data_IF_844013080247
#
_entry.id   IF_844013080247
#
_cell.length_a   1.000
_cell.length_b   1.000
_cell.length_c   1.000
_cell.angle_alpha   90.00
_cell.angle_beta   90.00
_cell.angle_gamma   90.00
#
_symmetry.space_group_name_H-M   'P 1'
#
loop_
_entity.id
_entity.type
_entity.pdbx_description
1 polymer ?
#
# COMPACT_ATOMS: atom_id res chain seq x y z
N UNK A 1 8.03 15.66 8.33
CA UNK A 1 9.11 15.25 8.38
C UNK A 1 9.78 15.43 7.16
N UNK A 2 10.89 15.25 6.49
CA UNK A 2 11.36 15.12 5.27
C UNK A 2 11.91 13.51 4.92
N UNK A 3 12.54 13.62 3.88
CA UNK A 3 13.30 12.48 3.46
C UNK A 3 14.09 12.11 4.18
N UNK A 4 15.09 12.82 4.31
CA UNK A 4 16.25 12.23 4.90
C UNK A 4 16.01 11.82 6.72
N UNK A 5 15.10 12.48 7.18
CA UNK A 5 14.54 11.89 8.73
C UNK A 5 14.24 10.39 8.60
N UNK A 6 12.92 10.67 7.83
CA UNK A 6 12.52 9.16 7.23
C UNK A 6 13.28 8.20 7.25
N UNK A 7 14.77 8.20 6.24
CA UNK A 7 15.28 7.35 6.45
C UNK A 7 15.85 6.92 7.37
N UNK A 8 16.36 7.80 8.28
CA UNK A 8 16.88 7.74 9.19
C UNK A 8 16.61 6.75 10.47
N UNK A 9 14.64 7.04 10.47
CA UNK A 9 13.85 6.31 11.37
C UNK A 9 13.62 4.61 10.99
N UNK A 10 14.02 4.56 9.16
CA UNK A 10 13.88 3.05 9.30
C UNK A 10 15.72 2.93 8.77
N UNK A 11 16.89 3.52 9.14
CA UNK A 11 17.81 2.78 9.72
C UNK A 11 17.97 2.19 10.61
N UNK A 12 17.29 3.22 11.92
CA UNK A 12 17.09 2.79 13.54
C UNK A 12 16.23 1.31 13.58
N UNK A 13 15.05 1.45 13.14
CA UNK A 13 13.88 0.34 13.15
C UNK A 13 14.87 -0.62 12.61
N UNK A 14 15.48 -0.70 11.28
CA UNK A 14 15.95 -1.75 10.55
C UNK A 14 17.21 -2.45 11.71
N UNK A 15 17.69 -1.92 12.46
CA UNK A 15 19.04 -2.04 13.35
C UNK A 15 18.17 -2.88 14.61
N UNK A 16 17.35 -2.75 14.84
CA UNK A 16 16.72 -3.29 15.85
C UNK A 16 15.74 -4.79 15.27
N UNK A 17 14.73 -4.56 14.13
CA UNK A 17 14.26 -5.87 13.61
C UNK A 17 13.84 -5.43 12.19
N UNK A 18 14.52 -5.94 11.14
CA UNK A 18 14.03 -6.04 9.38
C UNK A 18 12.49 -6.19 9.19
N UNK A 19 11.78 -6.62 9.95
CA UNK A 19 10.54 -6.97 9.57
C UNK A 19 9.90 -5.60 10.20
N UNK A 20 10.11 -5.14 11.41
CA UNK A 20 9.41 -3.88 12.01
C UNK A 20 9.73 -2.88 10.80
N UNK A 21 10.90 -2.52 10.43
CA UNK A 21 10.98 -1.41 9.40
C UNK A 21 10.16 -1.92 8.06
N UNK A 22 10.00 -3.02 7.24
CA UNK A 22 9.51 -3.44 6.97
C UNK A 22 7.92 -3.28 6.84
N UNK A 23 7.84 -3.26 7.77
CA UNK A 23 5.74 -3.04 8.39
C UNK A 23 5.58 -1.33 8.30
N UNK A 24 6.63 -0.53 8.80
CA UNK A 24 6.83 0.49 8.71
C UNK A 24 6.65 1.22 7.56
N UNK A 25 7.39 0.49 6.48
CA UNK A 25 7.87 1.49 5.12
C UNK A 25 6.46 1.08 4.69
N UNK A 26 6.08 0.23 4.14
CA UNK A 26 5.00 -0.46 3.89
C UNK A 26 3.84 0.54 4.46
N UNK A 27 3.21 0.57 5.69
CA UNK A 27 2.56 1.52 6.36
C UNK A 27 2.52 2.91 5.76
N UNK A 28 3.75 3.87 5.77
CA UNK A 28 3.92 4.66 5.63
C UNK A 28 4.34 4.97 4.29
N UNK A 29 5.54 4.40 4.15
CA UNK A 29 5.63 4.84 2.40
C UNK A 29 4.55 4.51 0.69
N UNK A 30 4.29 3.35 1.22
CA UNK A 30 3.70 2.51 0.48
C UNK A 30 2.08 2.41 0.27
N UNK A 31 1.35 2.87 1.29
CA UNK A 31 0.00 3.15 1.88
C UNK A 31 -0.32 4.64 2.31
N UNK A 32 0.33 5.48 3.26
CA UNK A 32 -0.01 6.54 3.85
C UNK A 32 0.33 7.21 2.49
N UNK A 33 1.23 7.37 1.87
CA UNK A 33 1.94 8.41 0.79
C UNK A 33 1.03 8.39 -0.41
N UNK A 34 0.66 7.42 -1.15
CA UNK A 34 -0.44 7.20 -2.39
C UNK A 34 -2.09 7.90 -1.62
N UNK A 35 -2.41 7.85 -0.32
CA UNK A 35 -3.45 8.28 -0.43
C UNK A 35 -3.46 9.71 0.14
N UNK A 36 -2.22 10.16 0.57
CA UNK A 36 -2.06 11.84 1.18
C UNK A 36 -1.55 12.42 -0.67
N UNK A 37 -0.98 11.67 -1.45
CA UNK A 37 -0.43 12.08 -2.59
C UNK A 37 -1.87 12.41 -4.00
N UNK A 38 -2.49 11.25 -3.83
CA UNK A 38 -3.33 11.34 -5.10
C UNK A 38 -4.31 10.87 -4.60
N UNK A 39 -4.94 10.56 -3.36
CA UNK A 39 -6.49 10.75 -2.72
C UNK A 39 -6.75 11.72 -2.83
N UNK A 40 -8.36 11.74 -3.07
CA UNK A 40 -9.16 12.83 -2.65
C UNK A 40 -9.02 12.88 -1.15
N UNK A 41 -9.69 14.44 -0.87
CA UNK A 41 -9.89 15.10 1.08
C UNK A 41 -10.67 14.21 1.33
N UNK A 42 -11.66 13.66 0.84
CA UNK A 42 -12.52 12.64 1.53
C UNK A 42 -11.56 11.16 2.05
N UNK A 43 -10.79 10.90 1.07
CA UNK A 43 -10.04 9.73 1.19
C UNK A 43 -9.22 9.87 2.52
N UNK A 44 -8.13 11.49 2.24
CA UNK A 44 -7.30 11.61 3.13
C UNK A 44 -7.76 11.72 4.59
N UNK A 45 -8.77 12.78 4.96
CA UNK A 45 -9.62 12.99 5.84
C UNK A 45 -10.33 11.29 6.58
N UNK A 46 -10.12 10.59 6.50
CA UNK A 46 -10.89 9.29 6.61
C UNK A 46 -9.69 8.19 7.03
N UNK A 47 -8.70 8.37 5.90
CA UNK A 47 -7.44 7.18 6.28
C UNK A 47 -6.77 7.45 7.09
N UNK A 48 -5.76 8.70 7.04
CA UNK A 48 -4.22 9.02 7.00
C UNK A 48 -4.72 9.28 8.76
N UNK A 49 -5.61 9.68 9.25
CA UNK A 49 -5.63 10.34 10.59
C UNK A 49 -5.53 8.49 11.62
N UNK A 50 -5.91 7.95 11.46
CA UNK A 50 -5.74 6.47 11.47
C UNK A 50 -4.93 5.19 11.46
N UNK A 51 -4.37 5.61 10.36
CA UNK A 51 -3.00 5.22 9.76
C UNK A 51 -2.29 5.40 10.27
N UNK A 52 -1.85 6.95 10.87
CA UNK A 52 -0.86 7.36 11.25
C UNK A 52 -0.70 6.97 13.05
N UNK A 53 -2.45 6.90 13.71
CA UNK A 53 -2.31 5.86 15.10
C UNK A 53 -1.87 4.80 15.07
N UNK A 54 -1.91 3.74 13.98
CA UNK A 54 -1.81 2.39 14.14
C UNK A 54 -3.12 1.54 14.21
N UNK A 55 -4.16 2.46 14.03
CA UNK A 55 -5.36 1.87 14.09
C UNK A 55 -5.68 1.00 13.00
N UNK A 56 -5.29 1.70 12.18
CA UNK A 56 -5.52 0.81 10.49
C UNK A 56 -4.20 0.45 10.21
N UNK A 57 -4.22 -0.30 9.89
CA UNK A 57 -3.01 -0.95 8.49
C UNK A 57 -3.16 -1.10 7.52
N UNK A 58 -2.46 -0.66 6.76
CA UNK A 58 -2.48 -0.85 5.07
C UNK A 58 -1.30 -1.67 4.69
N UNK A 59 -2.02 -2.59 3.28
CA UNK A 59 -0.90 -3.06 2.37
C UNK A 59 -1.22 -2.67 0.80
N UNK A 60 0.00 -3.00 0.04
CA UNK A 60 -0.06 -2.71 -1.41
C UNK A 60 -0.01 -3.59 -2.27
N UNK A 61 -0.85 -3.86 -3.28
CA UNK A 61 -0.87 -4.90 -3.65
C UNK A 61 -0.46 -4.57 -5.22
N UNK A 62 1.30 -4.86 -5.41
CA UNK A 62 1.37 -4.89 -7.08
C UNK A 62 1.81 -6.12 -7.33
N UNK A 63 2.54 -6.88 -6.96
CA UNK A 63 3.67 -7.94 -7.07
C UNK A 63 2.23 -9.11 -7.49
N UNK A 64 2.47 -10.05 -7.98
CA UNK A 64 1.75 -10.98 -8.86
C UNK A 64 2.19 -12.05 -8.94
N UNK A 65 1.56 -13.84 -8.82
CA UNK A 65 1.63 -14.87 -8.86
C UNK A 65 3.01 -14.90 -10.35
N UNK A 66 2.50 -14.10 -11.50
CA UNK A 66 3.35 -14.50 -12.73
C UNK A 66 4.41 -13.44 -12.96
N UNK A 67 4.08 -12.47 -12.13
CA UNK A 67 5.14 -11.52 -12.19
C UNK A 67 5.66 -10.27 -10.91
N UNK A 68 6.52 -9.55 -10.68
CA UNK A 68 6.64 -9.05 -9.70
C UNK A 68 7.91 -7.64 -10.78
N UNK A 69 8.72 -8.17 -11.31
CA UNK A 69 9.60 -7.08 -11.81
C UNK A 69 9.00 -6.70 -13.08
N UNK A 70 8.30 -6.93 -13.78
CA UNK A 70 6.98 -6.47 -14.92
C UNK A 70 5.71 -6.33 -14.49
N UNK A 71 5.62 -4.96 -13.49
CA UNK A 71 4.31 -4.61 -13.46
C UNK A 71 3.14 -4.06 -14.30
N UNK A 72 3.60 -4.17 -15.76
CA UNK A 72 3.17 -3.40 -16.51
C UNK A 72 2.37 -5.06 -17.11
N UNK A 73 3.01 -5.91 -17.08
CA UNK A 73 2.34 -7.29 -17.16
C UNK A 73 1.20 -7.92 -16.77
N UNK A 74 0.87 -6.92 -15.77
CA UNK A 74 -0.17 -7.59 -14.48
C UNK A 74 -1.45 -8.25 -15.10
N UNK A 75 -1.76 -8.93 -14.55
CA UNK A 75 -3.50 -9.80 -15.21
C UNK A 75 -4.41 -9.37 -13.76
N UNK A 76 -4.58 -9.05 -13.22
CA UNK A 76 -5.77 -8.23 -12.03
C UNK A 76 -6.28 -7.27 -13.24
N UNK A 77 -7.34 -7.33 -13.34
CA UNK A 77 -8.41 -6.51 -13.30
C UNK A 77 -9.57 -5.82 -12.67
N UNK A 78 -9.70 -4.22 -12.99
CA UNK A 78 -10.15 -3.68 -12.54
C UNK A 78 -11.66 -3.34 -13.63
N UNK A 79 -12.57 -3.84 -14.00
CA UNK A 79 -13.43 -3.06 -14.48
C UNK A 79 -14.57 -2.84 -13.85
N UNK A 80 -15.06 -1.23 -15.01
CA UNK A 80 -16.08 -0.71 -14.43
C UNK A 80 -17.81 -0.98 -14.45
N UNK A 81 -18.30 -1.29 -13.41
CA UNK A 81 -19.97 -1.66 -13.56
C UNK A 81 -20.44 -0.59 -12.49
N UNK A 82 -21.44 -0.11 -13.42
CA UNK A 82 -22.15 1.52 -13.16
C UNK A 82 -21.11 2.54 -12.13
N UNK A 83 -21.50 2.87 -11.19
CA UNK A 83 -20.71 3.85 -10.61
C UNK A 83 -19.42 3.19 -9.47
N UNK A 84 -19.83 1.65 -9.36
CA UNK A 84 -18.33 0.61 -8.89
C UNK A 84 -17.40 -0.37 -10.03
N UNK A 85 -16.44 -0.60 -9.15
CA UNK A 85 -15.73 -0.84 -10.07
C UNK A 85 -15.73 -2.62 -9.36
N UNK A 86 -15.50 -3.79 -10.67
CA UNK A 86 -15.34 -5.22 -10.24
C UNK A 86 -13.82 -5.15 -10.30
N UNK A 87 -13.20 -5.63 -9.24
CA UNK A 87 -11.99 -6.20 -9.13
C UNK A 87 -11.51 -7.98 -8.94
N UNK A 88 -10.84 -8.46 -10.12
CA UNK A 88 -10.50 -9.59 -9.91
C UNK A 88 -9.01 -10.18 -10.35
N UNK A 89 -8.47 -10.84 -9.72
CA UNK A 89 -7.23 -11.58 -9.45
C UNK A 89 -6.75 -11.64 -8.87
N UNK A 90 -4.97 -11.72 -8.74
CA UNK A 90 -4.42 -11.87 -7.60
C UNK A 90 -2.79 -11.51 -7.32
N UNK A 91 -3.11 -11.12 -5.88
CA UNK A 91 -1.39 -10.43 -5.21
C UNK A 91 -0.62 -11.45 -4.57
N UNK A 92 0.47 -11.45 -4.72
CA UNK A 92 1.87 -12.42 -4.00
C UNK A 92 3.08 -11.51 -3.28
N UNK A 93 3.20 -11.80 -2.28
CA UNK A 93 4.04 -11.30 -1.39
C UNK A 93 3.87 -9.83 -0.54
N UNK A 94 2.57 -9.86 -0.47
CA UNK A 94 2.07 -8.66 0.03
C UNK A 94 2.95 -8.42 1.59
N UNK A 95 3.10 -7.56 1.81
CA UNK A 95 3.45 -7.38 3.30
C UNK A 95 2.38 -6.35 4.01
N UNK A 96 2.19 -6.85 5.22
CA UNK A 96 0.82 -6.44 5.92
C UNK A 96 -0.08 -7.16 5.43
N UNK A 97 -0.19 -8.23 4.43
CA UNK A 97 -1.94 -8.38 3.61
C UNK A 97 -2.76 -8.88 4.56
N UNK A 98 -2.60 -9.95 5.26
CA UNK A 98 -2.86 -10.92 6.55
C UNK A 98 -3.97 -9.95 7.78
N UNK A 99 -3.04 -8.73 7.66
CA UNK A 99 -3.26 -7.71 8.65
C UNK A 99 -4.06 -6.71 8.62
N UNK A 100 -4.21 -6.13 7.13
CA UNK A 100 -4.47 -4.97 6.70
C UNK A 100 -6.27 -4.44 6.72
N UNK A 101 -6.54 -3.59 6.40
CA UNK A 101 -7.60 -3.06 6.89
C UNK A 101 -7.54 -2.41 5.86
N UNK A 102 -7.13 -2.12 4.93
CA UNK A 102 -7.13 -1.30 4.05
C UNK A 102 -6.02 -1.82 2.79
N UNK A 103 -6.30 -1.82 1.10
CA UNK A 103 -5.50 -2.56 0.49
C UNK A 103 -5.10 -1.01 -0.92
N UNK A 104 -3.83 -1.47 -1.14
CA UNK A 104 -3.77 -0.19 -2.24
C UNK A 104 -3.87 -0.98 -3.01
N UNK A 105 -4.50 -1.20 -4.01
CA UNK A 105 -4.41 -2.41 -4.83
C UNK A 105 -4.20 -1.50 -6.50
N UNK A 106 -3.08 -2.27 -7.32
CA UNK A 106 -2.76 -1.68 -8.79
C UNK A 106 -3.50 -2.63 -9.67
N UNK A 107 -4.37 -2.21 -10.66
CA UNK A 107 -4.93 -3.50 -11.26
C UNK A 107 -5.01 -2.28 -13.02
N UNK A 108 -5.08 -3.29 -13.94
CA UNK A 108 -4.90 -2.89 -15.21
C UNK A 108 -6.98 -2.43 -15.44
N UNK A 109 -7.30 -1.10 -15.84
CA UNK A 109 -8.10 -0.62 -16.54
C UNK A 109 -8.21 -1.06 -18.23
N UNK A 110 -9.60 -1.03 -18.39
CA UNK A 110 -9.77 -0.98 -20.03
C UNK A 110 -8.76 -0.06 -21.09
#
# INVERSE_FOLDING_TARGET
LNAVSYGLICQELERGDSGIRSFVSVQSSLCMYPIFAYGSEAQKREWLPAMARGEVIGCFGLTEPHGGSDPANMKTRARRDGDDWILDGAKMWITNGNLAQIAIVWAQTD
#
